data_IF_913946084432
#
_entry.id   IF_913946084432
#
_cell.length_a   1.000
_cell.length_b   1.000
_cell.length_c   1.000
_cell.angle_alpha   90.00
_cell.angle_beta   90.00
_cell.angle_gamma   90.00
#
_symmetry.space_group_name_H-M   'P 1'
#
loop_
_entity.id
_entity.type
_entity.pdbx_description
1 polymer ?
2 polymer ?
3 non-polymer ?
4 water ?
#
# COMPACT_ATOMS: atom_id res chain seq x y z
N UNK A 1 25.79 -4.96 14.84
CA UNK A 1 24.85 -4.31 13.87
C UNK A 1 24.65 -2.91 14.36
N UNK A 2 24.84 -1.92 13.48
CA UNK A 2 24.53 -0.55 13.83
C UNK A 2 23.03 -0.39 13.72
N UNK A 3 22.42 0.17 14.73
CA UNK A 3 21.00 0.41 14.62
C UNK A 3 20.71 1.87 14.42
N UNK A 4 19.59 2.12 13.76
CA UNK A 4 19.25 3.45 13.25
C UNK A 4 17.91 3.84 13.80
N UNK A 5 17.91 4.80 14.68
CA UNK A 5 16.65 5.14 15.35
C UNK A 5 16.23 6.41 14.63
N UNK A 6 15.03 6.38 14.03
CA UNK A 6 14.47 7.55 13.41
C UNK A 6 13.48 8.27 14.32
N UNK A 7 13.32 9.56 14.12
CA UNK A 7 12.52 10.38 14.97
C UNK A 7 12.06 11.54 14.12
N UNK A 8 10.75 11.85 14.13
CA UNK A 8 9.68 11.07 14.79
C UNK A 8 9.17 9.94 13.93
N UNK A 9 8.29 9.10 14.50
CA UNK A 9 7.67 7.97 13.81
C UNK A 9 6.66 8.41 12.71
N UNK A 10 5.98 9.54 12.94
CA UNK A 10 5.16 10.19 11.89
C UNK A 10 5.20 11.68 12.12
N UNK A 11 5.03 12.43 11.04
CA UNK A 11 5.31 13.85 11.03
C UNK A 11 4.22 14.58 10.33
N UNK A 12 3.25 15.10 11.09
CA UNK A 12 2.25 15.94 10.41
C UNK A 12 2.79 17.37 10.21
N UNK A 13 2.75 17.86 8.97
CA UNK A 13 3.27 19.17 8.62
C UNK A 13 2.33 19.80 7.65
N UNK A 14 2.16 21.13 7.69
CA UNK A 14 1.38 21.86 6.63
C UNK A 14 2.15 22.04 5.36
N UNK A 15 1.45 22.16 4.23
CA UNK A 15 2.05 22.69 3.03
C UNK A 15 2.79 23.99 3.30
N UNK A 16 3.96 24.11 2.70
CA UNK A 16 4.77 25.32 2.86
C UNK A 16 5.60 25.38 4.12
N UNK A 17 5.45 24.42 5.00
CA UNK A 17 6.14 24.55 6.26
C UNK A 17 7.45 23.83 6.00
N UNK A 18 8.28 23.73 7.01
CA UNK A 18 9.45 22.92 6.81
C UNK A 18 9.52 21.73 7.83
N UNK A 19 10.17 20.65 7.41
CA UNK A 19 10.17 19.41 8.17
C UNK A 19 11.60 18.96 8.47
N UNK A 20 11.76 18.38 9.67
CA UNK A 20 13.01 17.87 10.19
C UNK A 20 12.89 16.43 10.56
N UNK A 21 13.61 15.54 9.90
CA UNK A 21 13.60 14.15 10.33
C UNK A 21 14.97 13.84 10.88
N UNK A 22 15.01 13.19 12.04
CA UNK A 22 16.26 12.77 12.68
C UNK A 22 16.53 11.28 12.61
N UNK A 23 17.79 10.96 12.42
CA UNK A 23 18.24 9.61 12.33
C UNK A 23 19.47 9.52 13.22
N UNK A 24 19.46 8.62 14.18
CA UNK A 24 20.57 8.54 15.17
C UNK A 24 21.20 7.15 15.08
N UNK A 25 22.51 7.05 14.91
CA UNK A 25 23.16 5.71 14.89
C UNK A 25 23.71 5.29 16.28
N UNK A 26 23.69 3.99 16.57
CA UNK A 26 24.09 3.49 17.88
C UNK A 26 25.62 3.40 18.06
N UNK A 27 26.36 3.65 16.97
CA UNK A 27 27.83 3.64 16.85
C UNK A 27 28.11 4.69 15.78
N UNK A 28 29.32 5.27 15.76
CA UNK A 28 29.71 6.10 14.63
C UNK A 28 29.65 5.21 13.39
N UNK A 29 29.60 5.83 12.23
CA UNK A 29 29.35 5.16 10.95
C UNK A 29 30.28 5.69 9.85
N UNK A 30 31.57 5.75 10.16
CA UNK A 30 32.64 6.00 9.17
C UNK A 30 33.19 4.68 8.69
N UNK A 31 33.18 4.52 7.37
CA UNK A 31 33.64 3.35 6.63
C UNK A 31 35.15 3.34 6.71
N UNK A 32 35.74 2.16 6.51
CA UNK A 32 37.19 2.01 6.53
C UNK A 32 37.91 2.92 5.55
N UNK A 33 37.21 3.37 4.51
CA UNK A 33 37.78 4.36 3.52
C UNK A 33 37.57 5.78 3.88
N UNK A 34 36.94 6.05 5.03
CA UNK A 34 36.84 7.44 5.48
C UNK A 34 35.51 8.13 5.23
N UNK A 35 34.72 7.62 4.28
CA UNK A 35 33.40 8.21 4.03
C UNK A 35 32.34 7.67 4.99
N UNK A 36 31.27 8.45 5.13
CA UNK A 36 30.08 8.12 5.84
C UNK A 36 28.97 7.82 4.85
N UNK A 37 28.69 6.54 4.69
CA UNK A 37 27.62 6.14 3.80
C UNK A 37 26.22 6.15 4.43
N UNK A 38 25.72 7.35 4.66
CA UNK A 38 24.37 7.57 5.13
C UNK A 38 23.50 8.14 4.01
N UNK A 39 22.38 7.47 3.77
CA UNK A 39 21.46 7.84 2.71
C UNK A 39 20.11 8.11 3.31
N UNK A 40 19.30 8.85 2.55
CA UNK A 40 17.88 9.05 2.82
C UNK A 40 17.08 8.66 1.57
N UNK A 41 16.01 7.91 1.83
CA UNK A 41 15.04 7.46 0.87
C UNK A 41 13.65 7.95 1.20
N UNK A 42 12.89 8.15 0.15
CA UNK A 42 11.48 8.40 0.26
C UNK A 42 10.82 7.16 -0.37
N UNK A 43 9.90 6.55 0.36
CA UNK A 43 9.07 5.55 -0.23
C UNK A 43 7.60 6.02 -0.20
N UNK A 44 6.97 5.95 -1.35
CA UNK A 44 5.55 6.20 -1.48
C UNK A 44 4.84 4.87 -1.53
N UNK A 45 3.64 4.81 -0.91
CA UNK A 45 2.81 3.60 -0.87
C UNK A 45 2.75 2.93 -2.23
N UNK A 46 2.66 3.71 -3.30
CA UNK A 46 2.84 3.10 -4.61
C UNK A 46 4.07 2.20 -4.77
N UNK A 47 5.26 2.76 -4.46
CA UNK A 47 6.49 2.34 -5.13
C UNK A 47 7.69 1.75 -4.39
N UNK A 48 8.76 1.58 -5.17
CA UNK A 48 10.10 1.41 -4.64
C UNK A 48 10.69 2.72 -4.09
N UNK A 49 11.61 2.60 -3.13
CA UNK A 49 12.30 3.75 -2.59
C UNK A 49 13.11 4.50 -3.65
N UNK A 50 13.17 5.81 -3.49
CA UNK A 50 13.98 6.63 -4.33
C UNK A 50 14.98 7.37 -3.47
N UNK A 51 16.24 7.31 -3.90
CA UNK A 51 17.29 7.97 -3.20
C UNK A 51 17.11 9.50 -3.20
N UNK A 52 17.25 10.13 -2.05
CA UNK A 52 17.25 11.59 -1.95
C UNK A 52 18.69 12.20 -1.80
N UNK A 53 19.42 11.64 -0.85
CA UNK A 53 20.61 12.22 -0.34
C UNK A 53 21.57 11.01 -0.13
N UNK A 54 22.81 11.12 -0.61
CA UNK A 54 23.81 10.11 -0.37
C UNK A 54 25.01 10.83 0.23
N UNK A 55 25.87 10.05 0.87
CA UNK A 55 26.98 10.59 1.63
C UNK A 55 26.57 11.81 2.50
N UNK A 56 25.57 11.60 3.35
CA UNK A 56 25.13 12.59 4.35
C UNK A 56 24.41 13.82 3.78
N UNK A 57 24.99 14.48 2.78
CA UNK A 57 24.49 15.81 2.36
C UNK A 57 24.38 16.05 0.87
N UNK A 58 24.81 15.10 0.07
CA UNK A 58 24.70 15.21 -1.38
C UNK A 58 23.32 14.79 -1.91
N UNK A 59 22.76 15.65 -2.73
CA UNK A 59 21.49 15.43 -3.40
C UNK A 59 21.66 14.60 -4.66
N UNK A 60 20.71 13.72 -4.91
CA UNK A 60 20.84 12.86 -6.05
C UNK A 60 20.21 13.64 -7.21
N UNK A 61 20.75 13.52 -8.43
CA UNK A 61 20.14 14.16 -9.59
C UNK A 61 18.65 14.18 -9.55
N UNK A 62 18.08 15.37 -9.76
CA UNK A 62 16.62 15.47 -9.96
C UNK A 62 15.88 15.57 -8.65
N UNK A 63 16.58 15.39 -7.55
CA UNK A 63 16.03 15.68 -6.24
C UNK A 63 16.13 17.21 -6.10
N UNK A 64 15.00 17.89 -5.90
CA UNK A 64 15.02 19.39 -5.81
C UNK A 64 15.76 19.93 -4.58
N UNK A 65 16.23 21.18 -4.67
CA UNK A 65 17.04 21.84 -3.61
C UNK A 65 16.36 21.96 -2.23
N UNK A 66 15.06 21.73 -2.19
CA UNK A 66 14.25 21.81 -0.93
C UNK A 66 14.67 20.80 0.10
N UNK A 67 15.21 19.65 -0.36
CA UNK A 67 15.69 18.60 0.53
C UNK A 67 17.14 18.88 0.84
N UNK A 68 17.55 18.80 2.10
CA UNK A 68 18.95 18.93 2.41
C UNK A 68 19.31 18.03 3.57
N UNK A 69 20.53 17.50 3.57
CA UNK A 69 20.98 16.54 4.60
C UNK A 69 22.15 17.11 5.33
N UNK A 70 22.33 16.77 6.59
CA UNK A 70 23.46 17.28 7.31
C UNK A 70 23.62 16.35 8.46
N UNK A 71 24.69 16.53 9.23
CA UNK A 71 24.93 15.73 10.41
C UNK A 71 26.34 15.22 10.50
N UNK A 72 26.63 14.50 11.56
CA UNK A 72 27.95 13.98 11.81
C UNK A 72 27.87 13.10 13.05
N UNK A 73 28.92 12.35 13.32
CA UNK A 73 28.98 11.49 14.51
C UNK A 73 27.96 10.37 14.49
N UNK A 74 26.98 10.49 15.37
CA UNK A 74 25.89 9.52 15.45
C UNK A 74 24.56 10.18 15.09
N UNK A 75 24.61 11.43 14.63
CA UNK A 75 23.41 12.25 14.58
C UNK A 75 23.20 12.92 13.23
N UNK A 76 22.15 12.52 12.53
CA UNK A 76 21.90 12.95 11.17
C UNK A 76 20.48 13.50 11.03
N UNK A 77 20.32 14.50 10.15
CA UNK A 77 19.06 15.17 9.94
C UNK A 77 18.75 15.32 8.46
N UNK A 78 17.48 15.13 8.12
CA UNK A 78 16.95 15.49 6.81
C UNK A 78 16.01 16.64 7.08
N UNK A 79 16.17 17.72 6.30
CA UNK A 79 15.34 18.86 6.38
C UNK A 79 14.66 18.98 5.06
N UNK A 80 13.36 19.23 5.15
CA UNK A 80 12.54 19.44 3.98
C UNK A 80 12.03 20.88 4.08
N UNK A 81 12.59 21.71 3.19
CA UNK A 81 12.43 23.14 3.15
C UNK A 81 10.98 23.54 2.96
N UNK A 82 10.40 23.30 1.79
CA UNK A 82 9.03 23.84 1.60
C UNK A 82 8.02 22.77 1.21
N UNK A 83 7.36 22.21 2.22
CA UNK A 83 6.66 20.95 2.05
C UNK A 83 5.66 21.06 0.91
N UNK A 84 5.70 20.10 -0.03
CA UNK A 84 4.68 19.99 -1.05
C UNK A 84 3.89 18.74 -0.82
N UNK A 85 2.71 18.66 -1.42
CA UNK A 85 1.92 17.41 -1.41
C UNK A 85 2.69 16.19 -1.96
N UNK A 86 3.57 16.36 -2.96
CA UNK A 86 4.32 15.22 -3.54
C UNK A 86 5.27 14.61 -2.52
N UNK A 87 5.46 15.31 -1.40
CA UNK A 87 6.43 14.87 -0.44
C UNK A 87 5.82 13.85 0.47
N UNK A 88 4.54 13.54 0.27
CA UNK A 88 3.89 12.48 1.07
C UNK A 88 4.63 11.14 0.91
N UNK A 89 4.81 10.43 2.01
CA UNK A 89 5.26 9.04 1.98
C UNK A 89 6.04 8.75 3.24
N UNK A 90 6.92 7.75 3.19
CA UNK A 90 7.72 7.34 4.34
C UNK A 90 9.20 7.55 3.99
N UNK A 91 9.94 8.18 4.91
CA UNK A 91 11.32 8.57 4.73
C UNK A 91 12.17 7.64 5.58
N UNK A 92 13.28 7.17 5.01
CA UNK A 92 14.20 6.24 5.70
C UNK A 92 15.65 6.68 5.63
N UNK A 93 16.40 6.54 6.72
CA UNK A 93 17.80 6.73 6.60
C UNK A 93 18.36 5.35 6.47
N UNK A 94 19.62 5.26 6.02
CA UNK A 94 20.25 3.98 5.69
C UNK A 94 21.76 4.15 5.78
N UNK A 95 22.42 3.22 6.46
CA UNK A 95 23.87 3.28 6.49
C UNK A 95 24.53 2.01 5.85
N UNK A 96 25.40 2.25 4.88
CA UNK A 96 26.17 1.20 4.31
C UNK A 96 27.65 1.35 4.72
N UNK A 97 27.92 1.96 5.90
CA UNK A 97 29.31 2.14 6.40
C UNK A 97 29.90 0.89 7.06
N UNK A 98 29.06 0.17 7.80
CA UNK A 98 29.50 -1.05 8.47
C UNK A 98 28.48 -2.15 8.20
N UNK A 99 28.95 -3.38 7.97
CA UNK A 99 28.10 -4.44 7.46
C UNK A 99 27.45 -5.03 8.70
N UNK A 100 26.19 -5.53 8.61
CA UNK A 100 25.27 -5.43 7.45
C UNK A 100 24.82 -3.98 7.30
N UNK A 101 24.65 -3.48 6.10
CA UNK A 101 23.94 -2.22 6.05
C UNK A 101 22.58 -2.31 6.77
N UNK A 102 22.23 -1.21 7.46
CA UNK A 102 21.00 -1.11 8.29
C UNK A 102 20.16 0.13 7.96
N UNK A 103 18.85 -0.05 8.09
CA UNK A 103 17.85 1.00 7.89
C UNK A 103 17.29 1.58 9.18
N UNK A 104 16.85 2.84 9.15
CA UNK A 104 15.97 3.33 10.20
C UNK A 104 14.56 2.76 9.99
N UNK A 105 13.70 2.89 11.02
CA UNK A 105 12.39 2.37 10.97
C UNK A 105 11.42 3.16 10.10
N UNK A 106 11.81 4.35 9.63
CA UNK A 106 10.87 5.11 8.80
C UNK A 106 10.16 6.25 9.53
N UNK A 107 10.01 7.37 8.84
CA UNK A 107 9.10 8.39 9.30
C UNK A 107 7.98 8.64 8.31
N UNK A 108 6.76 8.60 8.82
CA UNK A 108 5.59 8.91 7.98
C UNK A 108 5.29 10.41 7.92
N UNK A 109 5.38 10.96 6.71
CA UNK A 109 4.99 12.34 6.57
C UNK A 109 3.50 12.46 6.20
N UNK A 110 2.70 13.10 7.05
CA UNK A 110 1.31 13.48 6.75
C UNK A 110 1.18 15.01 6.47
N UNK A 111 0.32 15.35 5.52
CA UNK A 111 -0.03 16.74 5.21
C UNK A 111 -1.09 17.17 6.21
N UNK A 112 -0.80 18.23 6.99
CA UNK A 112 -1.79 18.80 7.90
C UNK A 112 -2.72 19.71 7.16
N UNK A 113 -4.00 19.47 7.28
CA UNK A 113 -4.97 20.27 6.54
C UNK A 113 -6.11 20.64 7.49
N UNK A 114 -7.04 21.47 7.05
CA UNK A 114 -8.24 21.75 7.82
C UNK A 114 -9.26 20.57 7.90
N UNK A 115 -9.85 20.38 9.07
CA UNK A 115 -10.95 19.50 9.30
C UNK A 115 -11.98 19.51 8.21
N UNK A 116 -12.48 18.33 7.89
CA UNK A 116 -13.52 18.13 6.88
C UNK A 116 -14.41 16.98 7.42
N UNK A 117 -15.71 17.13 7.31
CA UNK A 117 -16.64 16.10 7.75
C UNK A 117 -16.73 15.10 6.62
N UNK A 118 -16.93 13.83 6.95
CA UNK A 118 -17.14 12.77 5.99
C UNK A 118 -18.46 12.99 5.23
N UNK A 119 -18.50 12.51 3.98
CA UNK A 119 -19.74 12.35 3.19
C UNK A 119 -20.01 10.83 3.25
N UNK A 120 -21.14 10.44 3.79
CA UNK A 120 -21.39 9.05 4.18
C UNK A 120 -22.48 8.57 3.25
N UNK A 121 -22.24 7.43 2.60
CA UNK A 121 -23.31 6.75 1.95
C UNK A 121 -23.36 5.24 2.24
N UNK A 122 -24.56 4.68 2.10
CA UNK A 122 -24.87 3.37 2.56
C UNK A 122 -25.46 2.61 1.37
N UNK A 123 -25.13 1.32 1.26
CA UNK A 123 -25.57 0.46 0.15
C UNK A 123 -26.00 -0.88 0.72
N UNK A 124 -27.24 -1.29 0.41
CA UNK A 124 -27.72 -2.63 0.69
C UNK A 124 -27.05 -3.65 -0.23
N UNK A 125 -27.07 -4.92 0.14
CA UNK A 125 -26.44 -5.94 -0.72
C UNK A 125 -27.04 -5.92 -2.10
N UNK A 126 -26.26 -6.20 -3.13
CA UNK A 126 -26.86 -6.34 -4.45
C UNK A 126 -27.68 -7.63 -4.50
N UNK A 127 -28.64 -7.66 -5.40
CA UNK A 127 -29.40 -8.89 -5.66
C UNK A 127 -28.50 -10.04 -5.93
N UNK A 128 -27.41 -9.84 -6.63
CA UNK A 128 -26.59 -11.00 -7.01
C UNK A 128 -25.81 -11.61 -5.87
N UNK A 129 -25.50 -10.81 -4.85
CA UNK A 129 -24.77 -11.39 -3.76
C UNK A 129 -25.72 -12.32 -3.00
N UNK A 130 -26.97 -11.86 -2.79
CA UNK A 130 -27.99 -12.63 -2.02
C UNK A 130 -28.24 -14.06 -2.51
N UNK A 131 -28.17 -14.33 -3.83
CA UNK A 131 -28.29 -15.73 -4.32
C UNK A 131 -27.15 -16.65 -3.82
N UNK A 132 -26.00 -16.06 -3.50
CA UNK A 132 -24.84 -16.83 -3.02
C UNK A 132 -24.97 -17.16 -1.53
N UNK A 133 -26.05 -16.67 -0.87
CA UNK A 133 -26.23 -16.94 0.57
C UNK A 133 -25.58 -15.87 1.45
N UNK A 134 -25.11 -14.80 0.83
CA UNK A 134 -24.28 -13.79 1.50
C UNK A 134 -24.83 -12.40 1.34
N UNK A 135 -24.54 -11.54 2.30
CA UNK A 135 -25.08 -10.17 2.32
C UNK A 135 -24.14 -9.23 3.06
N UNK A 136 -23.49 -8.36 2.28
CA UNK A 136 -22.62 -7.37 2.84
C UNK A 136 -23.35 -6.05 2.75
N UNK A 137 -23.38 -5.31 3.85
CA UNK A 137 -23.94 -3.97 3.86
C UNK A 137 -22.73 -3.07 3.94
N UNK A 138 -22.69 -2.07 3.06
CA UNK A 138 -21.51 -1.29 2.86
C UNK A 138 -21.74 0.19 3.16
N UNK A 139 -20.81 0.79 3.89
CA UNK A 139 -20.95 2.20 4.12
C UNK A 139 -19.67 2.92 3.78
N UNK A 140 -19.76 3.91 2.89
CA UNK A 140 -18.56 4.70 2.53
C UNK A 140 -18.52 6.02 3.25
N UNK A 141 -17.40 6.32 3.88
CA UNK A 141 -17.19 7.63 4.54
C UNK A 141 -16.05 8.30 3.82
N UNK A 142 -16.39 9.33 3.01
CA UNK A 142 -15.46 9.85 2.01
C UNK A 142 -14.98 11.24 2.31
N UNK A 143 -13.67 11.47 2.13
CA UNK A 143 -13.07 12.83 2.11
C UNK A 143 -13.14 13.59 3.44
N UNK A 144 -12.56 13.04 4.52
CA UNK A 144 -12.61 13.65 5.83
C UNK A 144 -11.22 13.82 6.43
N UNK A 145 -11.11 14.67 7.44
CA UNK A 145 -9.84 14.93 8.08
C UNK A 145 -10.18 15.49 9.43
N UNK A 146 -9.52 15.00 10.51
CA UNK A 146 -8.39 14.08 10.56
C UNK A 146 -8.80 12.64 10.38
N UNK A 147 -7.83 11.75 10.35
CA UNK A 147 -8.05 10.33 10.07
C UNK A 147 -8.99 9.62 11.08
N UNK A 148 -8.99 10.13 12.32
CA UNK A 148 -9.70 9.55 13.45
C UNK A 148 -11.20 9.61 13.29
N UNK A 149 -11.86 8.47 13.18
CA UNK A 149 -13.32 8.45 13.10
C UNK A 149 -13.85 7.13 13.64
N UNK A 150 -14.97 7.13 14.36
CA UNK A 150 -15.59 5.85 14.72
C UNK A 150 -16.87 5.53 13.96
N UNK A 151 -17.02 4.31 13.48
CA UNK A 151 -18.23 3.98 12.78
C UNK A 151 -18.98 2.87 13.54
N UNK A 152 -20.27 3.09 13.76
CA UNK A 152 -21.17 2.10 14.35
C UNK A 152 -22.29 1.66 13.42
N UNK A 153 -22.48 0.34 13.36
CA UNK A 153 -23.60 -0.31 12.73
C UNK A 153 -24.72 -0.65 13.72
N UNK A 154 -25.95 -0.28 13.35
CA UNK A 154 -27.10 -0.81 14.04
C UNK A 154 -28.02 -1.57 13.11
N UNK A 155 -28.62 -2.63 13.67
CA UNK A 155 -29.62 -3.43 12.99
C UNK A 155 -30.90 -3.36 13.80
N UNK A 156 -32.01 -2.91 13.21
CA UNK A 156 -33.28 -2.68 13.96
C UNK A 156 -33.02 -1.98 15.32
N UNK A 157 -32.15 -0.99 15.30
CA UNK A 157 -31.92 -0.18 16.53
C UNK A 157 -30.79 -0.67 17.40
N UNK A 158 -30.22 -1.81 17.04
CA UNK A 158 -29.25 -2.48 17.87
C UNK A 158 -27.84 -2.51 17.27
N UNK A 159 -26.90 -1.90 17.98
CA UNK A 159 -25.46 -2.11 17.76
C UNK A 159 -25.09 -3.53 17.45
N UNK A 160 -24.39 -3.66 16.34
CA UNK A 160 -23.83 -4.89 15.88
C UNK A 160 -22.32 -4.75 15.82
N UNK A 161 -21.61 -5.56 16.60
CA UNK A 161 -20.14 -5.53 16.58
C UNK A 161 -19.41 -6.54 15.65
N UNK A 162 -19.80 -7.81 15.62
CA UNK A 162 -18.98 -8.71 14.79
C UNK A 162 -19.32 -8.70 13.32
N UNK A 163 -18.33 -8.94 12.45
CA UNK A 163 -18.58 -9.05 10.97
C UNK A 163 -18.43 -7.69 10.29
N UNK A 164 -17.82 -6.76 11.01
CA UNK A 164 -17.60 -5.44 10.53
C UNK A 164 -16.19 -5.36 10.05
N UNK A 165 -16.00 -4.93 8.80
CA UNK A 165 -14.65 -4.85 8.23
C UNK A 165 -14.40 -3.43 7.75
N UNK A 166 -13.35 -2.79 8.26
CA UNK A 166 -13.02 -1.47 7.92
C UNK A 166 -11.76 -1.28 7.11
N UNK A 167 -11.81 -0.35 6.18
CA UNK A 167 -10.61 -0.08 5.45
C UNK A 167 -10.47 1.42 5.15
N UNK A 168 -9.30 1.95 5.47
CA UNK A 168 -8.91 3.34 5.20
C UNK A 168 -8.00 3.45 3.96
N UNK A 169 -8.20 4.48 3.14
CA UNK A 169 -7.24 4.87 2.14
C UNK A 169 -6.05 5.59 2.79
N UNK A 170 -4.98 5.73 2.05
CA UNK A 170 -3.88 6.60 2.44
C UNK A 170 -4.37 8.03 2.18
N UNK A 171 -3.63 9.04 2.63
CA UNK A 171 -3.99 10.42 2.32
C UNK A 171 -3.99 10.69 0.85
N UNK A 172 -5.05 11.36 0.42
CA UNK A 172 -5.20 11.72 -0.98
C UNK A 172 -4.09 12.74 -1.39
N UNK A 173 -3.70 12.75 -2.67
CA UNK A 173 -2.64 13.67 -3.18
C UNK A 173 -3.19 15.03 -3.61
N UNK A 174 -4.36 15.05 -4.23
CA UNK A 174 -5.15 16.26 -4.45
C UNK A 174 -5.52 17.04 -3.14
N UNK A 175 -6.35 16.48 -2.25
CA UNK A 175 -6.97 17.25 -1.16
C UNK A 175 -6.56 16.88 0.27
N UNK A 176 -5.73 15.85 0.45
CA UNK A 176 -5.16 15.48 1.77
C UNK A 176 -6.17 14.90 2.74
N UNK A 177 -7.29 14.44 2.22
CA UNK A 177 -8.24 13.80 3.07
C UNK A 177 -8.00 12.29 3.06
N UNK A 178 -8.75 11.61 3.92
CA UNK A 178 -8.79 10.18 4.04
C UNK A 178 -10.17 9.80 3.64
N UNK A 179 -10.37 8.55 3.25
CA UNK A 179 -11.70 7.96 3.09
C UNK A 179 -11.73 6.60 3.75
N UNK A 180 -12.91 6.11 4.06
CA UNK A 180 -13.00 4.78 4.58
C UNK A 180 -14.24 4.04 4.18
N UNK A 181 -14.05 2.73 4.14
CA UNK A 181 -15.06 1.82 3.75
C UNK A 181 -15.35 0.95 5.00
N UNK A 182 -16.62 0.88 5.41
CA UNK A 182 -17.05 -0.06 6.47
C UNK A 182 -18.09 -1.06 5.92
N UNK A 183 -17.83 -2.35 6.10
CA UNK A 183 -18.68 -3.41 5.53
C UNK A 183 -19.19 -4.30 6.63
N UNK A 184 -20.47 -4.62 6.57
CA UNK A 184 -21.04 -5.49 7.57
C UNK A 184 -21.47 -6.68 6.75
N UNK A 185 -20.86 -7.85 7.01
CA UNK A 185 -21.19 -9.06 6.29
C UNK A 185 -22.10 -9.92 7.16
N UNK A 186 -23.22 -10.34 6.59
CA UNK A 186 -24.19 -11.26 7.17
C UNK A 186 -24.54 -12.39 6.18
N UNK A 187 -25.12 -13.47 6.71
CA UNK A 187 -25.80 -14.45 5.83
C UNK A 187 -27.06 -13.75 5.27
N UNK A 188 -27.51 -14.19 4.11
CA UNK A 188 -28.81 -13.82 3.59
C UNK A 188 -29.95 -14.04 4.59
N UNK A 189 -29.95 -15.18 5.29
CA UNK A 189 -31.01 -15.45 6.26
C UNK A 189 -31.10 -14.46 7.40
N UNK A 190 -29.97 -14.04 7.95
CA UNK A 190 -29.94 -13.03 8.96
C UNK A 190 -30.25 -11.59 8.49
N UNK A 191 -29.75 -11.27 7.29
CA UNK A 191 -30.11 -10.02 6.59
C UNK A 191 -31.63 -9.92 6.42
N UNK A 192 -32.27 -11.00 6.01
CA UNK A 192 -33.71 -10.93 5.77
C UNK A 192 -34.58 -11.00 7.03
N UNK A 193 -33.97 -11.10 8.21
CA UNK A 193 -34.72 -11.13 9.48
C UNK A 193 -34.92 -9.73 10.08
N UNK A 194 -34.27 -8.72 9.50
CA UNK A 194 -34.40 -7.34 10.02
C UNK A 194 -34.78 -6.39 8.92
N UNK A 195 -35.20 -5.21 9.33
CA UNK A 195 -35.72 -4.25 8.40
C UNK A 195 -34.80 -3.05 8.25
N UNK A 196 -34.27 -2.51 9.33
CA UNK A 196 -33.53 -1.24 9.24
C UNK A 196 -32.01 -1.37 9.43
N UNK A 197 -31.23 -0.81 8.49
CA UNK A 197 -29.74 -0.88 8.53
C UNK A 197 -29.13 0.53 8.65
N UNK A 198 -28.30 0.77 9.66
CA UNK A 198 -27.81 2.13 9.92
C UNK A 198 -26.28 2.18 10.06
N UNK A 199 -25.69 3.15 9.36
CA UNK A 199 -24.32 3.47 9.38
C UNK A 199 -24.23 4.80 10.18
N UNK A 200 -23.53 4.82 11.32
CA UNK A 200 -23.37 6.04 12.13
C UNK A 200 -21.91 6.38 12.36
N UNK A 201 -21.53 7.64 12.10
CA UNK A 201 -20.14 8.01 12.16
C UNK A 201 -20.02 9.17 13.11
N UNK A 202 -19.01 9.09 13.97
CA UNK A 202 -18.68 10.13 14.93
C UNK A 202 -17.31 10.68 14.53
N UNK A 203 -17.31 11.95 14.19
CA UNK A 203 -16.12 12.64 13.75
C UNK A 203 -15.99 13.92 14.59
N UNK A 204 -14.77 14.28 14.94
CA UNK A 204 -14.53 15.56 15.65
C UNK A 204 -15.21 16.78 15.03
N UNK A 205 -15.53 16.75 13.72
CA UNK A 205 -16.24 17.86 13.08
C UNK A 205 -17.73 18.04 13.47
N UNK A 206 -18.24 17.19 14.34
CA UNK A 206 -19.60 17.35 14.82
C UNK A 206 -19.79 16.59 16.13
N UNK A 207 -20.65 17.08 17.03
CA UNK A 207 -20.95 16.33 18.27
C UNK A 207 -22.06 15.32 18.03
N UNK A 208 -23.02 15.68 17.19
CA UNK A 208 -23.94 14.69 16.69
C UNK A 208 -23.29 13.81 15.59
N UNK A 209 -23.51 12.49 15.66
CA UNK A 209 -23.18 11.43 14.67
C UNK A 209 -23.87 11.64 13.35
N UNK A 210 -23.15 11.38 12.27
CA UNK A 210 -23.84 11.37 10.97
C UNK A 210 -24.48 9.99 10.80
N UNK A 211 -25.79 9.97 10.60
CA UNK A 211 -26.49 8.72 10.34
C UNK A 211 -27.02 8.56 8.93
N UNK A 212 -26.64 7.43 8.35
CA UNK A 212 -27.19 6.98 7.10
C UNK A 212 -27.87 5.65 7.37
N UNK A 213 -29.06 5.43 6.82
CA UNK A 213 -29.86 4.24 7.10
C UNK A 213 -30.68 3.93 5.94
N UNK A 214 -31.12 2.67 5.88
CA UNK A 214 -32.16 2.32 4.93
C UNK A 214 -33.03 1.27 5.57
N UNK A 215 -34.29 1.25 5.16
CA UNK A 215 -35.18 0.18 5.56
C UNK A 215 -35.33 -0.69 4.33
N UNK A 216 -35.31 -2.01 4.52
CA UNK A 216 -35.53 -2.92 3.39
C UNK A 216 -36.89 -2.67 2.67
N UNK A 217 -37.88 -2.03 3.30
CA UNK A 217 -39.20 -1.92 2.67
C UNK A 217 -39.58 -0.52 2.23
N UNK A 218 -38.63 0.39 2.23
CA UNK A 218 -38.92 1.80 2.08
C UNK A 218 -39.12 2.19 0.65
N UNK A 219 -38.45 1.53 -0.27
CA UNK A 219 -38.48 2.13 -1.60
C UNK A 219 -39.76 1.69 -2.28
N UNK B 1 16.74 4.32 -19.53
CA UNK B 1 17.83 4.68 -18.56
C UNK B 1 18.29 3.46 -17.77
N UNK B 2 18.79 3.69 -16.55
CA UNK B 2 19.07 2.59 -15.64
C UNK B 2 17.74 2.08 -15.09
N UNK B 3 17.52 0.78 -15.19
CA UNK B 3 16.35 0.27 -14.54
C UNK B 3 16.68 -1.09 -14.07
N UNK B 4 16.02 -1.46 -12.98
CA UNK B 4 16.09 -2.83 -12.54
C UNK B 4 14.63 -3.33 -12.58
N UNK B 5 14.41 -4.38 -13.38
CA UNK B 5 13.10 -4.98 -13.59
C UNK B 5 13.12 -6.36 -12.94
N UNK B 6 12.24 -6.52 -11.96
CA UNK B 6 12.04 -7.75 -11.23
C UNK B 6 10.87 -8.55 -11.80
N UNK B 7 10.92 -9.86 -11.58
CA UNK B 7 9.81 -10.75 -12.00
C UNK B 7 8.55 -10.46 -11.21
N UNK B 8 7.41 -11.07 -11.63
CA UNK B 8 6.09 -10.62 -11.08
C UNK B 8 5.78 -11.32 -9.76
N UNK B 9 4.62 -10.99 -9.13
CA UNK B 9 4.31 -11.54 -7.79
C UNK B 9 4.10 -13.06 -7.77
N UNK B 10 4.32 -13.71 -6.63
CA UNK B 10 4.23 -15.18 -6.59
C UNK B 10 3.56 -15.70 -5.35
N UNK B 11 2.82 -16.77 -5.60
CA UNK B 11 2.18 -17.55 -4.57
C UNK B 11 2.87 -18.91 -4.57
N UNK B 12 3.40 -19.28 -3.42
CA UNK B 12 3.96 -20.62 -3.22
C UNK B 12 3.38 -21.16 -1.95
N UNK B 13 3.44 -22.47 -1.82
CA UNK B 13 3.07 -23.14 -0.57
C UNK B 13 4.29 -23.22 0.37
N UNK B 14 4.06 -23.21 1.70
CA UNK B 14 5.17 -23.46 2.61
C UNK B 14 5.94 -24.67 2.14
N UNK B 15 7.26 -24.62 2.13
CA UNK B 15 8.02 -25.79 1.67
C UNK B 15 8.56 -25.75 0.25
N UNK B 16 8.07 -24.84 -0.58
CA UNK B 16 8.48 -24.82 -1.97
C UNK B 16 9.65 -23.87 -2.10
N UNK B 17 10.05 -23.63 -3.35
CA UNK B 17 11.28 -22.95 -3.64
C UNK B 17 10.83 -21.86 -4.61
N UNK B 18 11.30 -20.64 -4.43
CA UNK B 18 11.13 -19.56 -5.43
C UNK B 18 12.45 -19.05 -5.93
N UNK B 19 12.47 -18.69 -7.20
CA UNK B 19 13.53 -18.02 -7.86
C UNK B 19 12.94 -16.68 -8.37
N UNK B 20 13.59 -15.56 -8.06
CA UNK B 20 13.05 -14.23 -8.44
C UNK B 20 14.15 -13.56 -9.21
N UNK B 21 13.79 -12.92 -10.33
CA UNK B 21 14.82 -12.41 -11.21
C UNK B 21 14.89 -10.91 -11.07
N UNK B 22 16.07 -10.37 -11.33
CA UNK B 22 16.30 -8.93 -11.31
C UNK B 22 17.13 -8.63 -12.52
N UNK B 23 16.53 -7.87 -13.44
CA UNK B 23 17.13 -7.67 -14.74
C UNK B 23 17.55 -6.24 -14.82
N UNK B 24 18.83 -5.98 -15.10
CA UNK B 24 19.31 -4.59 -15.23
C UNK B 24 19.53 -4.21 -16.67
N UNK B 25 19.30 -2.93 -16.96
CA UNK B 25 19.80 -2.33 -18.18
C UNK B 25 20.25 -0.91 -17.92
N UNK B 26 21.09 -0.38 -18.78
CA UNK B 26 21.36 1.03 -18.78
C UNK B 26 22.75 1.31 -18.25
N UNK B 27 23.46 0.24 -17.85
CA UNK B 27 24.81 0.33 -17.31
C UNK B 27 25.54 -1.00 -17.53
N UNK B 28 26.88 -1.02 -17.44
CA UNK B 28 27.66 -2.25 -17.46
C UNK B 28 27.44 -3.08 -16.19
N UNK B 29 26.60 -4.10 -16.34
CA UNK B 29 26.12 -4.93 -15.24
C UNK B 29 27.20 -5.39 -14.29
N UNK B 30 28.39 -5.70 -14.82
CA UNK B 30 29.50 -6.30 -14.05
C UNK B 30 30.36 -5.31 -13.25
N UNK B 31 30.13 -4.04 -13.42
CA UNK B 31 30.84 -3.02 -12.64
C UNK B 31 30.23 -2.71 -11.25
N UNK B 32 29.03 -3.21 -10.97
CA UNK B 32 28.33 -2.77 -9.78
C UNK B 32 27.66 -3.96 -9.23
N UNK B 33 27.99 -4.28 -7.99
CA UNK B 33 27.32 -5.35 -7.27
C UNK B 33 25.84 -5.05 -7.08
N UNK B 34 25.12 -6.09 -6.70
CA UNK B 34 23.70 -6.06 -6.60
C UNK B 34 23.34 -6.45 -5.17
N UNK B 35 22.60 -5.61 -4.49
CA UNK B 35 22.07 -5.98 -3.16
C UNK B 35 20.69 -6.65 -3.26
N UNK B 36 20.34 -7.42 -2.22
CA UNK B 36 18.96 -7.91 -2.06
C UNK B 36 18.38 -7.41 -0.74
N UNK B 37 17.16 -6.86 -0.80
CA UNK B 37 16.45 -6.38 0.37
C UNK B 37 15.12 -7.05 0.53
N UNK B 38 14.68 -7.19 1.77
CA UNK B 38 13.43 -7.78 2.15
C UNK B 38 12.63 -6.68 2.85
N UNK B 39 11.40 -6.47 2.39
CA UNK B 39 10.45 -5.62 3.08
C UNK B 39 9.24 -6.46 3.61
N UNK B 40 9.25 -6.85 4.88
CA UNK B 40 8.15 -7.71 5.40
C UNK B 40 6.90 -6.87 5.50
N UNK B 41 5.71 -7.50 5.29
CA UNK B 41 4.41 -6.81 5.33
C UNK B 41 4.35 -5.99 6.59
N UNK B 42 4.03 -4.70 6.46
CA UNK B 42 3.97 -3.82 7.62
C UNK B 42 5.00 -2.75 7.38
N UNK B 43 5.85 -2.48 8.37
CA UNK B 43 7.07 -1.69 8.08
C UNK B 43 8.39 -2.52 8.06
N UNK B 44 9.46 -1.92 7.52
CA UNK B 44 10.83 -2.42 7.71
C UNK B 44 11.59 -2.96 6.52
N UNK B 45 12.75 -2.39 6.26
CA UNK B 45 13.69 -2.94 5.31
C UNK B 45 14.80 -3.61 6.02
N UNK B 46 15.18 -4.76 5.46
CA UNK B 46 16.22 -5.59 6.01
C UNK B 46 17.13 -6.03 4.86
N UNK B 47 18.45 -5.88 5.05
CA UNK B 47 19.44 -6.24 4.02
C UNK B 47 19.71 -7.73 4.11
N UNK B 48 19.65 -8.39 2.95
CA UNK B 48 19.81 -9.85 2.87
C UNK B 48 21.25 -10.21 2.58
N UNK B 49 21.90 -9.37 1.78
CA UNK B 49 23.26 -9.61 1.44
C UNK B 49 23.47 -8.96 0.09
N UNK B 50 24.64 -9.26 -0.50
CA UNK B 50 25.02 -8.77 -1.80
C UNK B 50 25.87 -9.78 -2.55
N UNK B 51 26.01 -9.52 -3.85
CA UNK B 51 26.75 -10.40 -4.72
C UNK B 51 27.61 -9.53 -5.61
N UNK B 52 28.87 -9.92 -5.73
CA UNK B 52 29.82 -9.21 -6.60
C UNK B 52 29.56 -9.67 -8.03
N UNK B 53 29.10 -8.78 -8.89
CA UNK B 53 28.60 -9.21 -10.19
C UNK B 53 29.69 -9.72 -11.13
N UNK B 54 30.94 -9.32 -10.89
CA UNK B 54 32.06 -9.70 -11.78
C UNK B 54 32.72 -11.03 -11.42
N UNK B 55 32.53 -11.49 -10.18
CA UNK B 55 33.05 -12.78 -9.83
C UNK B 55 31.96 -13.76 -9.40
N UNK B 56 30.73 -13.26 -9.30
CA UNK B 56 29.60 -14.06 -8.79
C UNK B 56 29.80 -14.47 -7.35
N UNK B 57 30.64 -13.74 -6.61
CA UNK B 57 30.87 -14.03 -5.19
C UNK B 57 29.83 -13.40 -4.25
N UNK B 58 28.96 -14.22 -3.64
CA UNK B 58 27.99 -13.65 -2.72
C UNK B 58 28.37 -13.57 -1.24
N UNK B 59 27.67 -12.69 -0.54
CA UNK B 59 27.84 -12.47 0.89
C UNK B 59 26.41 -12.29 1.43
N UNK B 60 26.10 -13.10 2.44
CA UNK B 60 24.78 -13.16 3.06
C UNK B 60 24.83 -12.52 4.46
N UNK B 61 23.77 -11.79 4.82
CA UNK B 61 23.55 -11.38 6.22
C UNK B 61 23.33 -12.63 7.12
N UNK B 62 23.72 -12.53 8.41
CA UNK B 62 23.56 -13.63 9.35
C UNK B 62 22.20 -14.28 9.27
N UNK B 63 21.12 -13.48 9.23
CA UNK B 63 19.77 -14.06 9.25
C UNK B 63 19.34 -14.64 7.90
N UNK B 64 20.21 -14.54 6.90
CA UNK B 64 19.88 -15.10 5.59
C UNK B 64 20.80 -16.22 5.09
N UNK B 65 21.53 -16.84 5.97
CA UNK B 65 22.45 -17.87 5.51
C UNK B 65 21.74 -19.21 5.62
N UNK B 66 21.71 -19.97 4.52
CA UNK B 66 21.15 -21.33 4.57
C UNK B 66 20.05 -21.59 3.58
N UNK B 67 18.90 -20.97 3.74
CA UNK B 67 17.76 -21.23 2.82
C UNK B 67 17.83 -20.36 1.56
N UNK B 68 18.76 -19.41 1.51
CA UNK B 68 18.82 -18.40 0.42
C UNK B 68 20.09 -18.52 -0.41
N UNK B 69 19.94 -18.27 -1.71
CA UNK B 69 21.01 -18.41 -2.66
C UNK B 69 20.98 -17.23 -3.60
N UNK B 70 22.06 -16.48 -3.72
CA UNK B 70 22.18 -15.49 -4.80
C UNK B 70 22.91 -16.12 -5.97
N UNK B 71 22.46 -15.83 -7.19
CA UNK B 71 23.16 -16.29 -8.36
C UNK B 71 23.02 -15.21 -9.46
N UNK B 72 23.80 -15.35 -10.52
CA UNK B 72 23.65 -14.51 -11.70
C UNK B 72 23.67 -15.17 -13.09
N UNK B 73 23.16 -14.46 -14.08
CA UNK B 73 23.42 -14.86 -15.45
C UNK B 73 23.85 -13.61 -16.09
N UNK B 74 25.13 -13.56 -16.42
CA UNK B 74 25.79 -12.31 -16.80
C UNK B 74 25.57 -11.62 -18.22
N UNK B 75 25.57 -12.25 -19.40
CA UNK B 75 25.07 -13.59 -19.81
C UNK B 75 23.53 -13.42 -20.08
N UNK B 76 23.02 -12.24 -19.67
CA UNK B 76 21.57 -11.89 -19.49
C UNK B 76 21.35 -10.62 -18.61
N UNK B 77 22.41 -10.09 -17.97
CA UNK B 77 22.32 -8.93 -17.08
C UNK B 77 21.26 -9.20 -16.03
N UNK B 78 21.21 -10.45 -15.59
CA UNK B 78 20.23 -10.86 -14.60
C UNK B 78 20.87 -11.49 -13.35
N UNK B 79 20.43 -10.98 -12.21
CA UNK B 79 20.68 -11.59 -10.90
C UNK B 79 19.38 -12.23 -10.41
N UNK B 80 19.54 -13.33 -9.67
CA UNK B 80 18.46 -14.11 -9.11
C UNK B 80 18.60 -14.31 -7.59
N UNK B 81 17.47 -14.58 -6.96
CA UNK B 81 17.39 -14.83 -5.55
C UNK B 81 16.60 -16.11 -5.54
N UNK B 82 17.16 -17.18 -4.99
CA UNK B 82 16.39 -18.33 -4.76
C UNK B 82 16.12 -18.52 -3.25
N UNK B 83 14.87 -18.81 -2.90
CA UNK B 83 14.54 -19.09 -1.50
C UNK B 83 13.99 -20.49 -1.41
N UNK B 84 14.61 -21.29 -0.57
CA UNK B 84 14.28 -22.68 -0.52
C UNK B 84 13.43 -22.95 0.72
N UNK B 85 12.68 -24.03 0.70
CA UNK B 85 11.89 -24.45 1.84
C UNK B 85 11.15 -23.25 2.45
N UNK B 86 10.24 -22.69 1.67
CA UNK B 86 9.52 -21.49 2.08
C UNK B 86 8.67 -21.70 3.33
N UNK B 87 8.80 -20.80 4.29
CA UNK B 87 7.85 -20.68 5.39
C UNK B 87 7.02 -19.40 5.31
N UNK B 88 5.99 -19.28 6.17
CA UNK B 88 4.98 -18.18 6.23
C UNK B 88 5.62 -16.83 6.21
N UNK B 89 6.72 -16.74 6.98
CA UNK B 89 7.42 -15.53 7.27
C UNK B 89 8.38 -15.09 6.18
N UNK B 90 8.49 -15.88 5.12
CA UNK B 90 9.11 -15.38 3.90
C UNK B 90 8.15 -14.45 3.12
N UNK B 91 6.94 -14.30 3.61
CA UNK B 91 5.98 -13.45 2.98
C UNK B 91 6.44 -12.02 3.11
N UNK B 92 6.67 -11.38 1.96
CA UNK B 92 7.31 -10.07 1.91
C UNK B 92 7.48 -9.57 0.48
N UNK B 93 7.95 -8.34 0.37
CA UNK B 93 8.35 -7.83 -0.91
C UNK B 93 9.88 -7.79 -0.92
N UNK B 94 10.43 -8.35 -1.99
CA UNK B 94 11.86 -8.46 -2.23
C UNK B 94 12.34 -7.46 -3.25
N UNK B 95 13.37 -6.69 -2.91
CA UNK B 95 14.00 -5.76 -3.85
C UNK B 95 15.45 -6.09 -4.13
N UNK B 96 15.85 -5.91 -5.39
CA UNK B 96 17.24 -5.86 -5.78
C UNK B 96 17.65 -4.36 -5.91
N UNK B 97 18.89 -4.08 -5.54
CA UNK B 97 19.29 -2.73 -5.60
C UNK B 97 20.76 -2.74 -5.87
N UNK B 98 21.16 -1.83 -6.72
CA UNK B 98 22.49 -1.83 -7.20
C UNK B 98 23.36 -0.96 -6.29
N UNK B 99 24.69 -1.27 -6.29
CA UNK B 99 25.81 -0.49 -5.69
C UNK B 99 26.01 -0.92 -4.26
N UNK B 100 27.27 -0.95 -3.84
CA UNK B 100 27.59 -1.28 -2.45
C UNK B 100 26.88 -0.33 -1.53
N UNK B 101 27.04 0.95 -1.78
CA UNK B 101 26.42 2.01 -1.00
C UNK B 101 24.97 2.14 -1.35
N UNK B 102 24.53 1.29 -2.30
CA UNK B 102 23.15 1.24 -2.77
C UNK B 102 22.73 2.54 -3.44
N UNK B 103 22.02 2.79 -4.88
CA UNK B 103 21.49 3.97 -5.53
C UNK B 103 20.14 3.62 -6.17
N UNK B 104 20.14 2.77 -7.18
CA UNK B 104 18.89 2.40 -7.87
C UNK B 104 18.25 1.11 -7.37
N UNK B 105 16.91 1.12 -7.21
CA UNK B 105 16.14 -0.09 -6.74
C UNK B 105 15.28 -0.70 -7.81
N UNK B 106 15.09 -1.99 -7.75
CA UNK B 106 14.11 -2.61 -8.63
C UNK B 106 12.73 -2.24 -8.10
N UNK B 107 11.68 -2.64 -8.81
CA UNK B 107 10.35 -2.23 -8.42
C UNK B 107 9.75 -3.16 -7.34
N UNK B 108 10.45 -4.23 -6.99
CA UNK B 108 9.97 -5.16 -5.94
C UNK B 108 9.12 -6.31 -6.49
N UNK B 109 9.20 -7.42 -5.80
CA UNK B 109 8.55 -8.65 -6.16
C UNK B 109 7.92 -9.06 -4.87
N UNK B 110 6.57 -9.11 -4.84
CA UNK B 110 5.89 -9.64 -3.66
C UNK B 110 5.76 -11.19 -3.70
N UNK B 111 6.06 -11.81 -2.57
CA UNK B 111 5.95 -13.26 -2.41
C UNK B 111 4.88 -13.52 -1.35
N UNK B 112 3.88 -14.35 -1.68
CA UNK B 112 2.92 -14.78 -0.71
C UNK B 112 3.16 -16.27 -0.49
N UNK B 113 3.41 -16.66 0.74
CA UNK B 113 3.59 -18.06 1.05
C UNK B 113 2.36 -18.45 1.80
N UNK B 114 1.57 -19.31 1.17
CA UNK B 114 0.26 -19.61 1.70
C UNK B 114 -0.20 -20.94 1.12
N UNK B 115 -0.95 -21.70 1.88
CA UNK B 115 -1.56 -22.91 1.33
C UNK B 115 -2.97 -22.65 0.81
N UNK B 116 -3.47 -21.42 1.02
CA UNK B 116 -4.72 -20.96 0.40
C UNK B 116 -4.56 -20.87 -1.11
N UNK B 117 -5.53 -21.42 -1.84
CA UNK B 117 -5.45 -21.57 -3.28
C UNK B 117 -5.79 -20.31 -4.02
N UNK B 118 -5.32 -20.20 -5.27
CA UNK B 118 -5.71 -19.15 -6.16
C UNK B 118 -7.23 -19.16 -6.36
N UNK B 119 -7.84 -18.02 -6.05
CA UNK B 119 -9.27 -17.88 -6.18
C UNK B 119 -9.74 -16.53 -6.73
N UNK B 120 -10.55 -16.65 -7.77
CA UNK B 120 -11.14 -15.55 -8.54
C UNK B 120 -12.14 -14.78 -7.66
N UNK B 121 -12.25 -13.47 -7.85
CA UNK B 121 -13.30 -12.80 -7.04
C UNK B 121 -14.73 -12.90 -7.67
N UNK B 122 -15.76 -12.64 -6.88
CA UNK B 122 -17.05 -12.21 -7.39
C UNK B 122 -17.04 -10.71 -7.27
N UNK B 123 -17.69 -10.05 -8.24
CA UNK B 123 -17.79 -8.59 -8.33
C UNK B 123 -19.27 -8.25 -8.22
N UNK B 124 -19.63 -7.45 -7.20
CA UNK B 124 -21.00 -6.96 -7.03
C UNK B 124 -21.12 -5.48 -7.28
N UNK B 125 -22.10 -5.07 -8.12
CA UNK B 125 -22.46 -3.66 -8.28
C UNK B 125 -23.17 -3.10 -7.05
N UNK B 126 -22.73 -1.94 -6.56
CA UNK B 126 -23.45 -1.26 -5.46
C UNK B 126 -24.15 0.03 -5.93
N UNK B 127 -25.47 -0.05 -6.07
CA UNK B 127 -26.29 1.10 -6.47
C UNK B 127 -27.03 1.74 -5.28
N UNK B 128 -27.26 3.04 -5.35
CA UNK B 128 -27.84 3.76 -4.21
C UNK B 128 -29.22 3.19 -3.82
N UNK B 129 -30.03 2.75 -4.78
CA UNK B 129 -29.68 2.99 -6.16
C UNK B 129 -30.67 2.83 -7.25
N UNK B 130 -31.28 3.96 -7.66
CA UNK B 130 -32.35 3.95 -8.65
C UNK B 130 -33.00 5.30 -9.06
N UNK B 131 -33.37 6.13 -8.07
CA UNK B 131 -34.05 7.43 -8.28
C UNK B 131 -33.45 8.57 -7.45
N UNK B 135 -29.67 15.30 -3.13
CA UNK B 135 -29.60 15.08 -4.58
C UNK B 135 -28.32 15.67 -5.14
N UNK B 136 -28.40 16.05 -6.42
CA UNK B 136 -27.31 16.63 -7.23
C UNK B 136 -26.15 15.64 -7.48
N UNK B 137 -25.84 14.86 -6.46
CA UNK B 137 -24.69 13.96 -6.46
C UNK B 137 -25.12 12.52 -6.25
N UNK B 138 -24.52 11.59 -7.01
CA UNK B 138 -24.70 10.15 -6.68
C UNK B 138 -23.37 9.46 -6.45
N UNK B 139 -23.38 8.56 -5.47
CA UNK B 139 -22.24 7.75 -5.19
C UNK B 139 -22.61 6.30 -5.49
N UNK B 140 -21.75 5.66 -6.29
CA UNK B 140 -21.87 4.26 -6.65
C UNK B 140 -20.67 3.55 -6.14
N UNK B 141 -20.78 2.24 -6.04
CA UNK B 141 -19.65 1.44 -5.70
C UNK B 141 -19.60 0.05 -6.27
N UNK B 142 -18.48 -0.60 -5.97
CA UNK B 142 -18.18 -1.93 -6.46
C UNK B 142 -17.54 -2.74 -5.37
N UNK B 143 -18.06 -3.95 -5.16
CA UNK B 143 -17.53 -4.88 -4.16
C UNK B 143 -16.87 -6.06 -4.86
N UNK B 144 -15.62 -6.28 -4.47
CA UNK B 144 -14.73 -7.29 -5.00
C UNK B 144 -14.42 -8.23 -3.84
N UNK B 145 -15.18 -9.35 -3.83
CA UNK B 145 -15.25 -10.26 -2.70
C UNK B 145 -14.57 -11.62 -2.91
N UNK B 146 -13.74 -12.07 -1.98
CA UNK B 146 -13.29 -13.47 -2.00
C UNK B 146 -12.24 -13.89 -3.03
N UNK B 147 -11.17 -13.11 -3.11
CA UNK B 147 -10.10 -13.45 -4.04
C UNK B 147 -8.78 -13.77 -3.36
N UNK B 148 -7.91 -14.49 -4.06
CA UNK B 148 -6.57 -14.82 -3.58
C UNK B 148 -5.66 -15.24 -4.77
N UNK B 149 -4.41 -14.75 -4.82
CA UNK B 149 -3.81 -13.78 -3.88
C UNK B 149 -4.04 -12.32 -4.35
N UNK B 150 -3.38 -11.34 -3.71
CA UNK B 150 -3.34 -9.96 -4.22
C UNK B 150 -2.46 -9.89 -5.49
N UNK B 151 -2.67 -8.91 -6.36
CA UNK B 151 -3.65 -7.82 -6.32
C UNK B 151 -4.79 -7.97 -7.30
N UNK B 152 -5.74 -7.04 -7.22
CA UNK B 152 -6.80 -6.89 -8.20
C UNK B 152 -6.60 -5.50 -8.75
N UNK B 153 -6.95 -5.30 -10.02
CA UNK B 153 -6.92 -3.96 -10.59
C UNK B 153 -8.37 -3.50 -10.80
N UNK B 154 -8.69 -2.29 -10.34
CA UNK B 154 -10.06 -1.82 -10.48
C UNK B 154 -10.08 -0.41 -11.09
N UNK B 155 -10.78 -0.29 -12.21
CA UNK B 155 -10.91 0.98 -12.90
C UNK B 155 -12.41 1.20 -13.06
N UNK B 156 -12.74 2.41 -13.40
CA UNK B 156 -14.11 2.76 -13.66
C UNK B 156 -14.27 3.16 -15.13
N UNK B 157 -15.33 2.66 -15.74
CA UNK B 157 -15.49 2.72 -17.19
C UNK B 157 -14.20 2.12 -17.74
N UNK B 158 -13.32 2.81 -18.41
CA UNK B 158 -12.05 2.08 -18.64
C UNK B 158 -10.82 2.93 -18.32
N UNK B 159 -10.77 3.39 -17.08
CA UNK B 159 -9.90 4.48 -16.72
C UNK B 159 -10.56 5.81 -17.02
N UNK B 160 -11.61 5.83 -17.83
CA UNK B 160 -12.20 7.12 -18.23
C UNK B 160 -12.71 7.94 -17.04
N UNK B 161 -13.19 7.30 -15.98
CA UNK B 161 -13.50 8.00 -14.72
C UNK B 161 -12.36 7.91 -13.69
N UNK B 162 -11.72 9.03 -13.41
CA UNK B 162 -10.62 9.06 -12.44
C UNK B 162 -10.97 10.00 -11.31
N UNK B 163 -11.83 10.96 -11.62
CA UNK B 163 -12.27 11.95 -10.68
C UNK B 163 -13.34 11.36 -9.77
N UNK B 164 -13.20 11.63 -8.47
CA UNK B 164 -14.20 11.22 -7.49
C UNK B 164 -14.17 9.73 -7.18
N UNK B 165 -13.00 9.10 -7.30
CA UNK B 165 -12.81 7.67 -7.14
C UNK B 165 -11.99 7.42 -5.89
N UNK B 166 -12.41 6.46 -5.09
CA UNK B 166 -11.69 5.98 -3.93
C UNK B 166 -11.72 4.46 -4.00
N UNK B 167 -10.53 3.90 -4.02
CA UNK B 167 -10.39 2.48 -3.99
C UNK B 167 -9.75 2.16 -2.66
N UNK B 168 -10.40 1.26 -1.94
CA UNK B 168 -9.97 0.97 -0.58
C UNK B 168 -9.05 -0.25 -0.50
N UNK B 169 -7.96 -0.19 0.31
CA UNK B 169 -7.06 -1.36 0.40
C UNK B 169 -7.82 -2.65 0.72
N UNK B 170 -7.35 -3.79 0.22
CA UNK B 170 -8.00 -5.08 0.48
C UNK B 170 -7.79 -5.52 1.93
N UNK B 171 -8.78 -6.12 2.51
CA UNK B 171 -8.65 -6.69 3.85
C UNK B 171 -8.95 -8.21 3.77
N UNK B 172 -8.29 -8.97 4.63
CA UNK B 172 -8.52 -10.41 4.70
C UNK B 172 -9.81 -10.71 5.47
N UNK B 173 -10.68 -11.44 4.80
CA UNK B 173 -11.98 -11.78 5.33
C UNK B 173 -12.01 -13.30 5.23
N UNK B 174 -11.72 -13.94 6.36
CA UNK B 174 -11.48 -15.39 6.47
C UNK B 174 -10.73 -16.06 5.29
N UNK B 175 -9.41 -15.92 5.28
CA UNK B 175 -8.59 -16.55 4.26
C UNK B 175 -8.61 -15.82 2.90
N UNK B 176 -9.68 -15.05 2.60
CA UNK B 176 -9.79 -14.40 1.30
C UNK B 176 -9.83 -12.87 1.35
N UNK B 177 -9.39 -12.21 0.31
CA UNK B 177 -9.38 -10.78 0.31
C UNK B 177 -10.73 -10.18 -0.14
N UNK B 178 -11.05 -9.05 0.48
CA UNK B 178 -12.14 -8.23 -0.01
C UNK B 178 -11.66 -6.80 -0.26
N UNK B 179 -12.06 -6.27 -1.40
CA UNK B 179 -11.81 -4.87 -1.68
C UNK B 179 -13.07 -4.14 -2.22
N UNK B 180 -13.09 -2.81 -2.09
CA UNK B 180 -14.16 -2.04 -2.62
C UNK B 180 -13.67 -0.73 -3.12
N UNK B 181 -14.53 -0.13 -3.92
CA UNK B 181 -14.28 1.10 -4.62
C UNK B 181 -15.56 1.88 -4.71
N UNK B 182 -15.46 3.18 -4.48
CA UNK B 182 -16.57 4.10 -4.73
C UNK B 182 -16.26 5.18 -5.74
N UNK B 183 -17.31 5.64 -6.39
CA UNK B 183 -17.13 6.64 -7.40
C UNK B 183 -18.32 7.63 -7.28
N UNK B 184 -18.02 8.92 -7.33
CA UNK B 184 -19.04 9.94 -7.14
C UNK B 184 -19.15 10.71 -8.46
N UNK B 185 -20.38 10.81 -8.98
CA UNK B 185 -20.71 11.44 -10.25
C UNK B 185 -21.90 12.38 -10.14
N UNK B 186 -22.06 13.29 -11.09
CA UNK B 186 -23.29 14.14 -11.10
C UNK B 186 -24.54 13.30 -11.24
N UNK B 187 -25.59 13.67 -10.51
CA UNK B 187 -26.86 12.96 -10.64
C UNK B 187 -27.44 13.05 -12.07
N UNK B 188 -27.01 14.05 -12.83
CA UNK B 188 -27.51 14.21 -14.16
C UNK B 188 -26.66 13.47 -15.15
N UNK B 189 -25.99 12.39 -14.70
CA UNK B 189 -25.07 11.52 -15.43
C UNK B 189 -25.64 10.10 -15.48
N UNK B 190 -26.00 9.63 -14.29
CA UNK B 190 -26.43 8.29 -14.03
C UNK B 190 -27.93 8.37 -13.72
N UNK B 191 -28.71 7.33 -14.10
CA UNK B 191 -28.33 6.13 -14.81
C UNK B 191 -28.33 6.19 -16.33
N UNK B 192 -28.38 7.39 -16.96
CA UNK B 192 -28.39 7.42 -18.46
C UNK B 192 -27.03 7.20 -19.15
N UNK B 193 -25.95 7.72 -18.56
CA UNK B 193 -24.62 7.24 -18.95
C UNK B 193 -24.29 6.00 -18.09
N UNK B 194 -23.93 4.91 -18.77
CA UNK B 194 -23.59 3.63 -18.14
C UNK B 194 -22.37 3.83 -17.29
N UNK B 195 -22.37 3.22 -16.11
CA UNK B 195 -21.18 3.19 -15.28
C UNK B 195 -20.76 1.75 -15.01
N UNK B 196 -19.47 1.52 -15.28
CA UNK B 196 -18.97 0.17 -15.24
C UNK B 196 -17.71 0.08 -14.40
N UNK B 197 -17.73 -0.89 -13.52
CA UNK B 197 -16.66 -1.32 -12.69
C UNK B 197 -15.90 -2.49 -13.43
N UNK B 198 -14.60 -2.28 -13.70
CA UNK B 198 -13.80 -3.30 -14.41
C UNK B 198 -12.82 -3.84 -13.45
N UNK B 199 -12.94 -5.13 -13.24
CA UNK B 199 -12.11 -5.82 -12.32
C UNK B 199 -11.20 -6.84 -13.06
N UNK B 200 -9.89 -6.77 -12.72
CA UNK B 200 -8.90 -7.73 -13.25
C UNK B 200 -8.19 -8.48 -12.13
N UNK B 201 -8.20 -9.80 -12.18
CA UNK B 201 -7.45 -10.54 -11.15
C UNK B 201 -6.33 -11.32 -11.85
N UNK B 202 -5.14 -10.69 -12.04
CA UNK B 202 -4.18 -11.34 -12.97
C UNK B 202 -3.86 -12.77 -12.54
N UNK B 203 -3.88 -13.06 -11.25
CA UNK B 203 -3.50 -14.42 -10.84
C UNK B 203 -4.38 -15.50 -11.43
N UNK B 204 -5.67 -15.25 -11.51
CA UNK B 204 -6.63 -16.27 -11.94
C UNK B 204 -7.06 -15.92 -13.34
N UNK B 205 -6.47 -14.87 -13.90
CA UNK B 205 -6.80 -14.48 -15.25
C UNK B 205 -8.25 -14.05 -15.39
N UNK B 206 -8.82 -13.50 -14.33
CA UNK B 206 -10.20 -13.06 -14.37
C UNK B 206 -10.25 -11.61 -14.77
N UNK B 207 -11.12 -11.34 -15.75
CA UNK B 207 -11.49 -10.01 -16.13
C UNK B 207 -13.01 -9.91 -16.06
N UNK B 208 -13.55 -9.07 -15.15
CA UNK B 208 -14.99 -8.88 -15.01
C UNK B 208 -15.42 -7.41 -15.22
N UNK B 209 -16.38 -7.16 -16.12
CA UNK B 209 -17.06 -5.85 -16.14
C UNK B 209 -18.46 -5.95 -15.49
N UNK B 210 -18.70 -5.10 -14.50
CA UNK B 210 -20.00 -5.02 -13.85
C UNK B 210 -20.58 -3.60 -13.95
N UNK B 211 -21.63 -3.51 -14.78
CA UNK B 211 -22.49 -2.34 -14.96
C UNK B 211 -23.30 -2.04 -13.68
N UNK B 212 -23.25 -0.78 -13.23
CA UNK B 212 -24.11 -0.46 -12.11
C UNK B 212 -25.49 -0.05 -12.57
N UNK B 213 -26.44 -0.94 -12.37
CA UNK B 213 -27.83 -0.73 -12.70
C UNK B 213 -28.63 -0.18 -11.51
N UNK B 214 -29.51 0.81 -11.77
CA UNK B 214 -30.35 1.22 -10.66
C UNK B 214 -31.17 0.01 -10.14
N UNK B 215 -31.41 -0.07 -8.84
CA UNK B 215 -32.23 -1.15 -8.30
C UNK B 215 -33.68 -0.72 -8.38
#
# INVERSE_FOLDING_TARGET
DVLMTQTPLSLPVSLGDQASISCRSSQTIVHSNGNTYLEWYLQKPGQSPKLLIYKVSNRFPGVPDRFSGSGSGTDFTLKIRRVEAEDLGVYYCFQASHDPPTFGGGTKLEIKRADAAPTVSIFPPSSEQLTSGGASVVCFLNNFYPKDINVKWKIDGSERQNGVLNSWTDQDSKDSTYSMSSTLTLTKDEYERHNSYTCEATHKTSTSPIVKSFNRNEC
QIQLVQSGPELKKPGETVKISCKASGYTFTNYGMNWMKQAPGKGFKWMGWIKTNTGEPTYAEDFKGRFAFSLEASANTAYLQINNLKNEDTATYFCARLRAVDYWGQGTTLTVSSAKTTAPSVYPLAPGTAATTGSSVTLGCLVKGYFPEPVTLTWNSGALSSGVHTFPAVLQSDLYTLSSSVTVTSSTWPSQSITCNVAHPASSTKVDKKIEPR
#
